data_IF_115433524862
#
_entry.id   IF_115433524862
#
_cell.length_a   1.000
_cell.length_b   1.000
_cell.length_c   1.000
_cell.angle_alpha   90.00
_cell.angle_beta   90.00
_cell.angle_gamma   90.00
#
_symmetry.space_group_name_H-M   'P 1'
#
loop_
_entity.id
_entity.type
_entity.pdbx_description
1 polymer ?
#
# COMPACT_ATOMS: atom_id res chain seq x y z
N UNK A 1 -18.85 29.08 13.70
CA UNK A 1 -20.03 28.27 12.68
C UNK A 1 -19.37 27.19 11.77
N UNK A 2 -19.07 26.22 12.12
CA UNK A 2 -18.53 25.71 11.09
C UNK A 2 -19.18 24.58 9.63
N UNK A 3 -18.83 25.43 8.90
CA UNK A 3 -19.39 24.73 7.48
C UNK A 3 -19.98 23.95 6.99
N UNK A 4 -20.83 23.11 7.11
CA UNK A 4 -21.01 21.62 6.94
C UNK A 4 -20.03 21.47 5.31
N UNK A 5 -19.02 20.51 5.87
CA UNK A 5 -17.94 20.30 4.42
C UNK A 5 -18.78 20.13 2.92
N UNK A 6 -18.16 20.58 1.85
CA UNK A 6 -18.75 19.68 0.53
C UNK A 6 -18.72 18.83 0.11
N UNK A 7 -19.89 17.86 -0.41
CA UNK A 7 -19.51 16.70 -0.91
C UNK A 7 -20.30 16.09 -2.12
N UNK A 8 -19.99 15.40 -2.95
CA UNK A 8 -20.42 14.93 -3.59
C UNK A 8 -21.55 13.95 -3.12
N UNK A 9 -23.05 14.68 -4.02
CA UNK A 9 -24.25 13.38 -3.93
C UNK A 9 -24.64 13.23 -4.90
N UNK A 10 -25.00 11.25 -5.09
CA UNK A 10 -25.15 10.40 -6.03
C UNK A 10 -25.77 9.86 -5.94
N UNK A 11 -27.20 10.08 -6.86
CA UNK A 11 -28.33 9.30 -6.63
C UNK A 11 -28.50 7.90 -7.40
N UNK A 12 -28.14 7.25 -7.40
CA UNK A 12 -27.86 5.60 -8.47
C UNK A 12 -29.17 5.41 -8.99
N UNK A 13 -30.74 5.71 -8.12
CA UNK A 13 -31.65 5.34 -9.16
C UNK A 13 -31.51 6.48 -10.74
N UNK A 14 -31.15 7.49 -10.79
CA UNK A 14 -30.92 8.31 -11.91
C UNK A 14 -29.01 8.14 -12.55
N UNK A 15 -28.77 7.63 -12.42
CA UNK A 15 -27.73 7.61 -13.07
C UNK A 15 -27.89 6.11 -14.53
N UNK A 16 -27.35 6.66 -15.30
CA UNK A 16 -27.28 6.08 -16.29
C UNK A 16 -26.29 5.62 -17.03
N UNK A 17 -25.45 5.98 -16.43
CA UNK A 17 -24.16 5.83 -16.88
C UNK A 17 -23.49 5.80 -17.83
N UNK A 18 -23.53 7.08 -18.30
CA UNK A 18 -23.49 7.93 -19.82
C UNK A 18 -22.43 8.55 -20.03
N UNK A 19 -21.27 8.53 -18.78
CA UNK A 19 -20.18 9.01 -18.54
C UNK A 19 -19.78 10.49 -19.05
N UNK A 20 -21.05 11.08 -19.12
CA UNK A 20 -20.71 12.90 -19.46
C UNK A 20 -19.54 13.52 -18.33
N UNK A 21 -20.09 12.75 -17.05
CA UNK A 21 -19.31 13.55 -15.75
C UNK A 21 -17.66 12.94 -15.95
N UNK A 22 -17.25 11.59 -16.61
CA UNK A 22 -16.46 11.65 -17.22
C UNK A 22 -15.19 12.06 -18.30
N UNK A 23 -15.79 12.81 -18.99
CA UNK A 23 -15.79 13.58 -20.28
C UNK A 23 -15.74 14.88 -19.99
N UNK A 24 -16.52 15.62 -19.14
CA UNK A 24 -16.71 16.71 -18.66
C UNK A 24 -15.35 17.15 -17.74
N UNK A 25 -14.54 16.08 -16.85
CA UNK A 25 -13.61 16.30 -16.20
C UNK A 25 -12.13 15.93 -16.84
N UNK A 26 -12.45 15.24 -17.99
CA UNK A 26 -11.10 15.29 -18.42
C UNK A 26 -11.03 16.26 -19.14
N UNK A 27 -11.85 17.23 -19.83
CA UNK A 27 -12.21 18.25 -20.65
C UNK A 27 -11.50 19.55 -20.04
N UNK A 28 -12.01 19.77 -18.97
CA UNK A 28 -11.69 20.41 -17.74
C UNK A 28 -10.32 20.46 -17.10
N UNK A 29 -9.86 19.44 -16.80
CA UNK A 29 -8.44 19.42 -16.13
C UNK A 29 -7.53 19.01 -17.34
N UNK A 30 -7.95 18.67 -18.55
CA UNK A 30 -6.65 18.42 -19.39
C UNK A 30 -6.21 17.11 -19.63
N UNK A 31 -6.61 15.68 -18.60
CA UNK A 31 -6.03 14.45 -18.42
C UNK A 31 -5.91 13.49 -19.65
N UNK A 32 -4.72 13.13 -19.21
CA UNK A 32 -4.36 12.35 -20.36
C UNK A 32 -4.99 11.14 -20.72
N UNK A 33 -4.99 11.27 -21.99
CA UNK A 33 -5.83 9.32 -22.03
C UNK A 33 -5.77 8.29 -21.21
N UNK A 34 -6.73 7.42 -20.70
CA UNK A 34 -6.30 6.32 -19.69
C UNK A 34 -5.95 6.96 -18.27
N UNK A 35 -5.74 8.67 -18.17
CA UNK A 35 -5.31 8.95 -16.91
C UNK A 35 -6.62 9.77 -16.18
N UNK A 36 -7.82 9.26 -16.63
CA UNK A 36 -9.26 10.01 -15.80
C UNK A 36 -9.12 9.91 -14.45
N UNK A 37 -9.63 11.46 -13.79
CA UNK A 37 -9.61 11.51 -12.64
C UNK A 37 -10.73 10.83 -11.82
N UNK A 38 -12.13 11.09 -12.82
CA UNK A 38 -13.73 10.27 -12.48
C UNK A 38 -13.60 9.26 -13.75
N UNK A 39 -14.33 8.34 -13.22
CA UNK A 39 -14.80 7.51 -13.14
C UNK A 39 -16.04 6.45 -13.25
N UNK A 40 -16.88 6.09 -14.14
CA UNK A 40 -18.34 5.36 -14.01
C UNK A 40 -17.75 4.10 -13.64
N UNK A 41 -18.21 3.44 -12.69
CA UNK A 41 -17.73 1.37 -12.73
C UNK A 41 -19.62 1.34 -12.19
N UNK A 42 -20.26 0.03 -13.76
CA UNK A 42 -21.33 -0.80 -13.42
C UNK A 42 -21.33 -2.20 -12.29
N UNK A 43 -22.45 -1.92 -11.75
CA UNK A 43 -22.52 -3.26 -11.21
C UNK A 43 -23.45 -3.97 -11.65
N UNK A 44 -23.45 -5.18 -11.50
CA UNK A 44 -24.50 -6.14 -11.48
C UNK A 44 -25.12 -6.29 -13.23
N UNK A 45 -23.95 -5.69 -14.19
CA UNK A 45 -24.92 -5.56 -15.73
C UNK A 45 -25.14 -7.28 -15.90
N UNK A 46 -24.42 -8.04 -15.53
CA UNK A 46 -24.31 -9.59 -16.61
C UNK A 46 -24.75 -10.04 -15.20
N UNK A 47 -25.87 -9.51 -14.36
CA UNK A 47 -26.94 -10.61 -13.56
C UNK A 47 -28.50 -9.77 -13.92
N UNK A 48 -28.44 -9.07 -14.05
CA UNK A 48 -30.14 -8.34 -14.75
C UNK A 48 -30.67 -10.00 -15.58
N UNK A 49 -31.93 -9.85 -14.91
CA UNK A 49 -32.40 -8.79 -14.08
C UNK A 49 -32.97 -9.45 -12.79
N UNK A 50 -31.79 -10.17 -12.37
CA UNK A 50 -32.11 -10.64 -10.78
C UNK A 50 -31.61 -9.66 -9.90
N UNK A 51 -30.50 -9.06 -10.23
CA UNK A 51 -29.78 -7.87 -9.50
C UNK A 51 -30.41 -6.81 -10.18
N UNK A 52 -30.72 -5.53 -9.71
CA UNK A 52 -30.89 -4.20 -10.30
C UNK A 52 -28.94 -4.15 -10.66
N UNK A 53 -28.98 -3.34 -12.00
CA UNK A 53 -27.90 -2.77 -12.18
C UNK A 53 -27.95 -1.07 -12.46
N UNK A 54 -26.66 -0.87 -11.69
CA UNK A 54 -26.27 0.81 -10.74
C UNK A 54 -25.22 0.78 -11.29
N UNK A 55 -25.09 2.35 -11.35
CA UNK A 55 -23.27 2.89 -11.74
C UNK A 55 -22.97 3.89 -10.51
N UNK A 56 -21.59 3.21 -10.29
CA UNK A 56 -20.75 4.17 -9.25
C UNK A 56 -20.10 5.43 -10.23
N UNK A 57 -20.37 7.08 -10.23
CA UNK A 57 -19.20 7.78 -10.72
C UNK A 57 -18.77 7.89 -9.13
N UNK A 58 -17.49 7.89 -9.53
CA UNK A 58 -16.44 7.20 -8.34
C UNK A 58 -15.36 9.01 -9.26
N UNK A 59 -14.67 9.47 -8.30
CA UNK A 59 -13.22 10.46 -8.53
C UNK A 59 -12.96 10.08 -6.61
N UNK A 60 -11.67 11.57 -6.71
CA UNK A 60 -11.27 12.17 -5.38
C UNK A 60 -12.74 12.04 -4.53
N UNK A 61 -13.11 11.72 -3.03
CA UNK A 61 -14.18 11.79 -2.41
C UNK A 61 -13.69 13.12 -1.21
N UNK A 62 -12.71 13.68 -1.18
CA UNK A 62 -12.21 15.04 -0.67
C UNK A 62 -12.31 14.52 1.11
N UNK A 63 -11.50 13.03 1.34
CA UNK A 63 -12.26 12.47 2.64
C UNK A 63 -11.85 13.85 4.00
N UNK A 64 -12.36 13.46 4.94
CA UNK A 64 -12.56 14.50 5.86
C UNK A 64 -11.46 14.15 7.04
N UNK A 65 -10.78 12.61 6.91
CA UNK A 65 -9.46 12.35 7.19
C UNK A 65 -8.52 11.68 6.51
N UNK A 66 -8.51 12.63 5.33
CA UNK A 66 -8.29 12.08 4.29
C UNK A 66 -6.45 11.30 4.50
N UNK A 67 -6.55 9.83 3.90
CA UNK A 67 -5.18 9.16 4.59
C UNK A 67 -3.85 9.33 3.55
N UNK A 68 -4.27 9.97 2.63
CA UNK A 68 -3.28 10.48 1.72
C UNK A 68 -2.57 11.78 1.74
N UNK A 69 -3.14 12.43 2.66
CA UNK A 69 -2.99 14.01 3.63
C UNK A 69 -1.96 13.63 4.60
N UNK A 70 -2.24 12.72 5.52
CA UNK A 70 -1.61 12.36 6.48
C UNK A 70 -0.66 11.68 6.56
N UNK A 71 -0.48 10.74 5.16
CA UNK A 71 0.75 9.88 4.90
C UNK A 71 1.47 10.47 4.13
N UNK A 72 1.39 11.60 3.34
CA UNK A 72 2.35 11.90 2.54
C UNK A 72 3.80 12.40 2.91
N UNK A 73 4.79 11.95 2.42
CA UNK A 73 5.89 12.20 3.42
C UNK A 73 6.63 13.68 2.77
N UNK A 74 6.36 13.94 1.53
CA UNK A 74 6.69 15.32 1.06
C UNK A 74 5.82 16.60 1.33
N UNK A 75 4.77 16.60 2.26
CA UNK A 75 3.78 17.41 2.88
C UNK A 75 3.06 18.15 1.56
N UNK A 76 2.73 17.27 0.44
CA UNK A 76 2.57 17.76 -0.94
C UNK A 76 0.90 18.12 -0.97
N UNK A 77 0.36 17.58 0.19
CA UNK A 77 -1.22 17.22 0.19
C UNK A 77 -1.83 17.81 0.87
N UNK A 78 -2.45 18.78 0.58
CA UNK A 78 -3.16 19.09 1.73
C UNK A 78 -4.42 19.73 1.64
N UNK A 79 -5.72 20.02 2.67
CA UNK A 79 -7.18 20.52 2.67
C UNK A 79 -7.23 22.05 2.51
N UNK A 80 -7.81 22.62 1.30
CA UNK A 80 -8.16 23.81 1.14
C UNK A 80 -9.19 24.09 1.94
N UNK A 81 -8.82 24.88 2.96
CA UNK A 81 -9.92 25.66 4.18
C UNK A 81 -11.53 26.45 3.22
N UNK A 82 -11.07 26.75 2.31
CA UNK A 82 -12.56 27.48 1.17
C UNK A 82 -13.59 26.36 0.42
N UNK A 83 -12.58 25.87 0.06
CA UNK A 83 -13.34 24.51 -0.53
C UNK A 83 -13.80 23.60 -0.20
N UNK A 84 -12.79 23.17 0.78
CA UNK A 84 -12.85 21.84 1.63
C UNK A 84 -11.90 20.80 0.60
N UNK A 85 -11.57 21.14 -0.50
CA UNK A 85 -10.72 20.06 -1.78
C UNK A 85 -9.34 19.65 -1.10
N UNK A 86 -9.37 18.54 -0.83
CA UNK A 86 -8.25 18.18 -0.46
C UNK A 86 -7.05 17.83 -1.94
N UNK A 87 -6.15 18.57 -2.30
CA UNK A 87 -4.98 19.40 -3.32
C UNK A 87 -3.72 18.36 -2.70
N UNK A 88 -3.38 18.37 -4.63
CA UNK A 88 -1.90 17.73 -4.64
C UNK A 88 -1.02 19.25 -5.15
N UNK A 89 -0.13 19.82 -4.29
CA UNK A 89 0.77 20.55 -4.99
C UNK A 89 1.85 19.61 -5.49
N UNK A 90 2.04 19.81 -6.79
CA UNK A 90 2.86 19.15 -8.24
C UNK A 90 4.27 20.26 -7.58
N UNK A 91 4.68 20.80 -7.10
CA UNK A 91 5.98 21.37 -7.45
C UNK A 91 6.41 20.41 -5.89
N UNK A 92 5.90 20.28 -4.75
CA UNK A 92 6.04 19.47 -3.94
C UNK A 92 6.00 18.23 -4.13
N UNK A 93 5.41 17.44 -4.67
CA UNK A 93 4.89 16.23 -5.11
C UNK A 93 6.64 15.69 -5.61
N UNK A 94 6.69 14.54 -5.08
CA UNK A 94 8.13 13.75 -5.38
C UNK A 94 7.86 12.24 -6.19
N UNK A 95 6.21 12.19 -6.86
CA UNK A 95 5.72 11.07 -7.23
C UNK A 95 6.18 9.52 -6.39
N UNK A 96 6.21 9.14 -5.43
CA UNK A 96 6.43 8.44 -4.41
C UNK A 96 5.09 7.26 -4.69
N UNK A 97 4.09 7.47 -5.00
CA UNK A 97 3.16 7.13 -5.67
C UNK A 97 2.06 6.42 -4.05
N UNK A 98 2.74 6.87 -3.00
CA UNK A 98 2.07 6.28 -1.94
C UNK A 98 0.66 6.79 -1.57
N UNK A 99 0.57 7.67 -1.84
CA UNK A 99 -1.17 8.50 -1.98
C UNK A 99 -2.10 7.24 -2.65
N UNK A 100 -1.22 6.51 -3.82
CA UNK A 100 -2.34 5.93 -4.34
C UNK A 100 -2.46 4.46 -3.53
N UNK A 101 -1.96 4.19 -2.71
CA UNK A 101 -1.29 2.46 -1.91
C UNK A 101 -2.80 3.32 -0.51
N UNK A 102 -2.54 4.21 0.09
CA UNK A 102 -3.34 4.13 1.37
C UNK A 102 -4.65 4.71 0.94
N UNK A 103 -4.84 5.21 -0.73
CA UNK A 103 -6.06 5.67 -0.87
C UNK A 103 -7.38 4.13 -1.27
N UNK A 104 -8.31 4.31 -0.67
CA UNK A 104 -9.06 2.83 -0.85
C UNK A 104 -10.18 3.24 -2.52
N UNK A 105 -10.02 4.36 -3.04
CA UNK A 105 -11.41 4.88 -4.03
C UNK A 105 -10.38 4.76 -5.26
N UNK A 106 -8.97 4.67 -5.40
CA UNK A 106 -8.09 4.89 -6.60
C UNK A 106 -8.36 6.20 -6.75
N UNK A 107 -8.00 7.20 -6.49
CA UNK A 107 -8.23 8.47 -6.89
C UNK A 107 -6.75 9.20 -7.51
N UNK A 108 -5.83 8.84 -6.75
CA UNK A 108 -4.76 9.07 -7.07
C UNK A 108 -4.39 8.32 -8.58
N UNK A 109 -3.60 9.54 -9.35
CA UNK A 109 -2.96 8.98 -10.32
C UNK A 109 -1.58 9.12 -10.55
N UNK A 110 -0.56 8.19 -11.14
CA UNK A 110 0.42 8.90 -11.73
C UNK A 110 0.67 9.57 -13.06
N UNK A 111 1.40 10.57 -13.06
CA UNK A 111 1.37 11.04 -14.47
C UNK A 111 2.87 10.86 -14.97
N UNK A 112 3.48 9.84 -15.46
CA UNK A 112 4.35 9.56 -16.07
C UNK A 112 5.17 10.85 -17.18
N UNK A 113 4.39 11.75 -17.63
CA UNK A 113 4.98 12.96 -18.27
C UNK A 113 5.60 14.41 -17.41
N UNK A 114 4.54 14.35 -16.22
CA UNK A 114 5.24 15.16 -15.05
C UNK A 114 5.94 14.36 -13.85
N UNK A 115 6.30 13.23 -13.67
CA UNK A 115 6.69 12.54 -12.73
C UNK A 115 5.81 12.83 -11.15
N UNK A 116 4.87 13.29 -11.28
CA UNK A 116 3.97 13.35 -10.16
C UNK A 116 2.71 12.96 -10.22
N UNK A 117 2.13 13.03 -8.84
CA UNK A 117 0.68 12.05 -8.45
C UNK A 117 -0.32 13.57 -8.98
N UNK A 118 -1.46 13.39 -9.31
CA UNK A 118 -2.62 14.20 -9.72
C UNK A 118 -3.88 13.38 -9.61
N UNK A 119 -5.26 14.45 -9.22
CA UNK A 119 -6.76 13.59 -8.50
C UNK A 119 -7.25 14.60 -8.88
N UNK A 120 -8.48 14.55 -8.77
CA UNK A 120 -9.61 15.54 -9.03
C UNK A 120 -9.17 16.29 -8.13
N UNK A 121 -9.61 17.67 -8.56
CA UNK A 121 -9.23 18.87 -7.33
C UNK A 121 -10.68 19.22 -6.86
N UNK A 122 -12.00 18.71 -6.82
CA UNK A 122 -13.22 19.60 -7.00
C UNK A 122 -13.25 20.58 -7.66
N UNK A 123 -12.74 20.58 -8.72
CA UNK A 123 -12.73 21.89 -9.68
C UNK A 123 -12.57 22.89 -8.76
N UNK A 124 -11.46 23.07 -8.06
CA UNK A 124 -11.35 23.96 -6.59
C UNK A 124 -11.15 25.39 -7.55
N UNK A 125 -10.36 25.93 -8.86
CA UNK A 125 -10.97 27.40 -9.24
C UNK A 125 -12.65 27.88 -9.60
N UNK A 126 -13.32 26.76 -9.92
CA UNK A 126 -14.51 26.95 -10.54
C UNK A 126 -15.28 27.38 -9.09
N UNK A 127 -14.57 26.65 -8.05
CA UNK A 127 -15.54 26.98 -6.65
C UNK A 127 -15.03 27.94 -6.01
N UNK A 128 -14.15 28.87 -6.33
CA UNK A 128 -13.47 30.03 -6.15
C UNK A 128 -14.26 30.88 -6.83
N UNK A 129 -14.13 31.01 -8.09
CA UNK A 129 -15.18 31.58 -8.90
C UNK A 129 -17.01 31.85 -8.49
N UNK A 130 -17.51 30.78 -7.91
CA UNK A 130 -18.69 30.59 -7.03
C UNK A 130 -19.91 29.89 -8.05
N UNK A 131 -18.72 28.73 -8.74
CA UNK A 131 -19.16 28.16 -10.34
C UNK A 131 -19.70 26.65 -9.56
N UNK A 132 -19.81 25.40 -10.37
CA UNK A 132 -19.74 24.08 -9.93
C UNK A 132 -18.73 23.05 -10.65
N UNK A 133 -18.60 22.03 -9.68
CA UNK A 133 -17.64 20.76 -10.42
C UNK A 133 -18.14 20.79 -12.18
N UNK A 134 -16.87 20.57 -12.91
CA UNK A 134 -17.34 20.24 -14.69
C UNK A 134 -18.44 19.11 -14.65
N UNK A 135 -18.03 18.35 -13.65
CA UNK A 135 -19.15 17.03 -13.60
C UNK A 135 -19.99 16.70 -13.07
N UNK A 136 -20.08 18.05 -12.49
CA UNK A 136 -21.55 17.86 -11.87
C UNK A 136 -22.70 19.25 -12.41
N UNK A 137 -22.07 19.97 -13.53
CA UNK A 137 -22.58 20.83 -14.20
C UNK A 137 -22.86 19.77 -15.51
N UNK A 138 -22.00 18.80 -16.04
CA UNK A 138 -22.40 17.78 -16.95
C UNK A 138 -23.22 16.94 -16.88
N UNK A 139 -23.76 16.86 -15.88
CA UNK A 139 -24.53 16.05 -15.48
C UNK A 139 -26.13 15.95 -16.27
N UNK A 140 -26.66 14.86 -17.27
CA UNK A 140 -27.85 15.32 -17.86
C UNK A 140 -29.05 14.53 -17.24
N UNK A 141 -28.99 13.71 -16.42
CA UNK A 141 -29.97 13.55 -15.32
C UNK A 141 -29.82 14.43 -14.19
N UNK A 142 -28.81 14.72 -12.91
CA UNK A 142 -28.96 15.50 -12.21
C UNK A 142 -28.71 14.28 -10.95
N UNK A 143 -28.22 12.91 -11.61
CA UNK A 143 -28.00 12.22 -11.08
C UNK A 143 -26.34 12.79 -9.89
N UNK A 144 -25.60 13.20 -10.28
CA UNK A 144 -24.52 13.44 -9.84
C UNK A 144 -24.02 15.35 -9.62
N UNK A 145 -24.58 15.58 -8.14
CA UNK A 145 -24.33 17.13 -7.62
C UNK A 145 -23.30 17.78 -6.76
N UNK A 146 -22.67 18.56 -6.90
CA UNK A 146 -22.36 18.98 -5.22
C UNK A 146 -23.37 19.14 -4.28
N UNK A 147 -23.31 18.80 -2.69
CA UNK A 147 -23.83 19.43 -2.03
C UNK A 147 -23.20 19.42 -0.45
N UNK A 148 -23.88 19.01 0.54
CA UNK A 148 -23.03 19.04 1.81
C UNK A 148 -23.33 17.51 2.26
N UNK A 149 -21.82 17.10 3.36
CA UNK A 149 -22.25 15.78 3.52
C UNK A 149 -23.24 15.70 5.13
N UNK A 150 -23.90 15.38 5.19
CA UNK A 150 -24.69 14.88 6.54
C UNK A 150 -24.11 13.59 7.21
N UNK A 151 -23.79 13.94 8.35
CA UNK A 151 -23.28 12.56 8.83
C UNK A 151 -22.05 12.13 8.85
N UNK A 152 -21.07 10.83 8.77
CA UNK A 152 -20.44 10.23 8.77
C UNK A 152 -19.53 9.81 7.42
N UNK A 153 -20.49 10.27 5.82
CA UNK A 153 -20.11 9.64 4.61
C UNK A 153 -20.97 7.58 4.48
N UNK A 154 -20.89 7.91 3.65
CA UNK A 154 -21.95 6.51 3.01
C UNK A 154 -21.49 5.41 3.75
N UNK A 155 -22.08 4.68 4.25
CA UNK A 155 -22.13 2.84 4.93
C UNK A 155 -23.03 1.66 4.12
N UNK A 156 -22.30 0.67 4.02
CA UNK A 156 -23.78 -0.05 3.28
C UNK A 156 -23.84 -0.35 1.70
N UNK A 157 -22.93 0.44 0.98
CA UNK A 157 -23.28 0.89 -0.18
C UNK A 157 -22.09 0.09 -1.35
N UNK A 158 -23.37 -1.29 -1.78
CA UNK A 158 -22.69 -2.25 -2.86
C UNK A 158 -21.76 -2.01 -3.49
N UNK A 159 -20.05 -2.23 -3.56
CA UNK A 159 -19.02 -2.06 -4.35
C UNK A 159 -18.29 -0.58 -3.51
N UNK A 160 -18.97 -0.06 -2.92
CA UNK A 160 -18.05 1.35 -2.29
C UNK A 160 -17.51 0.77 -1.25
N UNK A 161 -15.88 1.14 -1.07
CA UNK A 161 -15.23 0.91 -0.39
C UNK A 161 -15.19 1.11 1.42
N UNK A 162 -15.70 0.34 2.30
CA UNK A 162 -15.89 0.63 3.87
C UNK A 162 -14.35 -0.10 4.50
N UNK A 163 -13.38 1.12 4.60
CA UNK A 163 -12.07 0.95 5.34
C UNK A 163 -12.11 2.04 6.56
N UNK A 164 -13.17 2.65 7.22
CA UNK A 164 -12.93 3.46 8.12
C UNK A 164 -12.73 4.85 8.26
N UNK A 165 -12.50 5.39 6.89
CA UNK A 165 -12.67 6.83 6.76
C UNK A 165 -13.57 7.36 6.25
N UNK A 166 -13.78 8.95 6.87
CA UNK A 166 -15.41 9.42 6.07
C UNK A 166 -15.53 10.17 4.87
N UNK A 167 -15.46 9.27 3.48
CA UNK A 167 -15.16 10.26 2.16
C UNK A 167 -16.44 11.47 2.18
N UNK A 168 -15.80 12.47 1.77
CA UNK A 168 -17.07 13.44 1.38
C UNK A 168 -18.10 13.03 -0.14
N UNK A 169 -18.87 12.09 0.30
CA UNK A 169 -19.73 11.72 -0.55
C UNK A 169 -20.88 11.13 -0.12
N UNK A 170 -21.92 11.32 -0.45
CA UNK A 170 -23.20 10.70 -0.13
C UNK A 170 -23.79 10.05 -1.46
N UNK A 171 -24.25 8.95 -1.31
CA UNK A 171 -25.26 8.64 -2.06
C UNK A 171 -26.76 8.78 -1.79
N UNK A 172 -27.96 8.42 -2.81
CA UNK A 172 -29.34 8.37 -2.68
C UNK A 172 -29.55 6.52 -2.70
N UNK A 173 -30.33 6.29 -2.32
CA UNK A 173 -30.35 4.53 -2.74
C UNK A 173 -31.12 4.58 -3.67
N UNK A 174 -31.05 3.39 -4.52
CA UNK A 174 -31.92 2.69 -5.43
C UNK A 174 -33.56 2.88 -4.62
N UNK A 175 -34.46 3.72 -5.44
CA UNK A 175 -35.94 3.22 -5.57
C UNK A 175 -36.56 1.64 -5.60
N UNK A 176 -36.79 1.32 -4.59
CA UNK A 176 -37.75 0.53 -4.95
C UNK A 176 -36.89 -1.04 -4.17
N UNK A 177 -35.64 -1.02 -4.03
CA UNK A 177 -34.92 -2.08 -2.97
C UNK A 177 -33.24 -1.11 -2.92
N UNK A 178 -33.18 -1.61 -1.41
CA UNK A 178 -32.18 -1.35 -1.17
C UNK A 178 -30.90 -2.75 -1.71
N UNK A 179 -29.80 -2.62 -2.21
CA UNK A 179 -29.07 -4.24 -2.39
C UNK A 179 -28.64 -4.45 -0.93
N UNK A 180 -29.67 -5.51 -1.08
CA UNK A 180 -29.76 -6.39 -0.19
C UNK A 180 -28.41 -7.58 -0.11
N UNK A 181 -27.52 -7.51 0.74
CA UNK A 181 -26.21 -8.32 0.64
C UNK A 181 -26.91 -9.73 0.69
N UNK A 182 -28.48 -10.35 1.43
CA UNK A 182 -28.43 -11.12 1.43
C UNK A 182 -29.06 -11.66 0.19
N UNK A 183 -29.26 -10.78 -0.84
CA UNK A 183 -30.07 -11.03 -2.09
C UNK A 183 -28.76 -11.54 -3.14
N UNK A 184 -27.60 -10.71 -2.61
CA UNK A 184 -26.43 -10.80 -3.95
C UNK A 184 -26.14 -11.82 -3.58
N UNK A 185 -25.64 -12.71 -2.48
CA UNK A 185 -25.86 -14.20 -2.34
C UNK A 185 -26.61 -15.15 -2.58
N UNK A 186 -28.20 -14.77 -2.26
CA UNK A 186 -29.17 -15.62 -2.80
C UNK A 186 -28.86 -15.73 -4.25
N UNK A 187 -28.62 -14.88 -5.39
CA UNK A 187 -28.68 -14.68 -6.25
C UNK A 187 -27.00 -15.47 -7.21
N UNK A 188 -26.41 -15.26 -6.24
CA UNK A 188 -24.80 -16.16 -6.84
C UNK A 188 -25.14 -17.46 -6.45
N UNK A 189 -26.22 -17.81 -5.71
CA UNK A 189 -26.24 -19.62 -5.49
C UNK A 189 -27.56 -19.88 -6.38
N UNK A 190 -28.06 -18.76 -7.17
CA UNK A 190 -29.03 -19.50 -8.25
C UNK A 190 -28.28 -19.67 -9.88
N UNK A 191 -27.61 -19.83 -9.85
CA UNK A 191 -27.02 -20.53 -11.12
C UNK A 191 -26.29 -19.64 -12.48
N UNK A 192 -26.01 -18.56 -12.11
CA UNK A 192 -25.07 -17.66 -12.86
C UNK A 192 -24.05 -17.70 -13.09
N UNK A 193 -23.65 -19.52 -12.55
CA UNK A 193 -22.03 -19.86 -12.39
C UNK A 193 -21.20 -19.82 -13.90
N UNK A 194 -21.84 -19.76 -15.20
CA UNK A 194 -21.40 -19.94 -16.46
C UNK A 194 -20.31 -19.20 -17.19
N UNK A 195 -20.28 -17.17 -16.17
CA UNK A 195 -20.22 -16.13 -17.28
C UNK A 195 -18.52 -16.24 -16.78
N UNK A 196 -18.09 -15.76 -17.72
CA UNK A 196 -16.10 -15.90 -17.51
C UNK A 196 -16.22 -14.48 -16.61
N UNK A 197 -15.44 -14.42 -15.45
CA UNK A 197 -15.63 -13.42 -14.92
C UNK A 197 -14.68 -12.06 -15.52
N UNK A 198 -15.37 -10.79 -15.41
CA UNK A 198 -14.54 -10.01 -16.11
C UNK A 198 -12.69 -10.07 -15.12
N UNK A 199 -11.92 -9.42 -16.04
CA UNK A 199 -10.26 -9.46 -15.84
C UNK A 199 -10.15 -8.95 -14.73
N UNK A 200 -9.76 -8.87 -13.26
CA UNK A 200 -9.86 -8.53 -12.70
C UNK A 200 -8.42 -7.24 -12.82
N UNK A 201 -8.78 -5.83 -12.48
CA UNK A 201 -7.77 -4.69 -12.94
C UNK A 201 -6.86 -5.31 -12.67
N UNK A 202 -5.35 -4.67 -13.04
CA UNK A 202 -4.22 -4.96 -12.70
C UNK A 202 -3.85 -4.44 -10.85
N UNK A 203 -3.45 -5.05 -10.43
CA UNK A 203 -2.82 -4.63 -9.10
C UNK A 203 -2.15 -3.24 -9.19
N UNK A 204 -2.24 -2.80 -8.15
CA UNK A 204 -1.51 -1.55 -7.79
C UNK A 204 -0.50 -1.30 -7.23
N UNK A 205 0.07 -2.31 -6.71
CA UNK A 205 1.26 -3.14 -6.44
C UNK A 205 1.68 -4.51 -6.99
N UNK A 206 3.01 -4.15 -7.21
CA UNK A 206 3.60 -5.75 -8.00
C UNK A 206 4.77 -6.15 -7.54
N UNK A 207 5.81 -7.29 -8.12
CA UNK A 207 6.72 -7.42 -7.90
C UNK A 207 7.65 -6.69 -8.97
N UNK A 208 6.95 -6.68 -10.18
CA UNK A 208 7.60 -6.15 -11.22
C UNK A 208 7.24 -4.25 -10.92
N UNK A 209 6.47 -3.42 -10.41
CA UNK A 209 6.33 -2.14 -10.37
C UNK A 209 7.48 -1.58 -9.17
N UNK A 210 7.46 -2.39 -8.02
CA UNK A 210 8.30 -2.16 -7.02
C UNK A 210 9.43 -3.06 -6.87
N UNK A 211 10.16 -3.49 -7.75
CA UNK A 211 11.76 -4.23 -8.01
C UNK A 211 12.77 -3.38 -7.10
N UNK A 212 12.39 -2.35 -7.03
CA UNK A 212 13.79 -1.53 -6.44
C UNK A 212 13.58 -0.93 -4.99
N UNK A 213 12.08 -1.33 -4.49
CA UNK A 213 11.86 -1.03 -2.98
C UNK A 213 12.13 -2.72 -2.49
N UNK A 214 11.57 -3.61 -3.57
CA UNK A 214 11.80 -5.08 -3.09
C UNK A 214 13.08 -5.03 -2.38
N UNK A 215 14.26 -4.88 -3.38
CA UNK A 215 15.79 -4.85 -3.18
C UNK A 215 16.17 -4.34 -1.90
N UNK A 216 16.27 -2.58 -1.99
CA UNK A 216 16.06 -1.56 -1.05
C UNK A 216 15.81 -2.00 0.53
N UNK A 217 14.68 -3.16 0.71
CA UNK A 217 14.12 -3.31 2.08
C UNK A 217 15.17 -4.68 1.88
N UNK A 218 15.09 -5.73 1.23
CA UNK A 218 16.10 -7.01 1.70
C UNK A 218 17.57 -6.52 1.77
N UNK A 219 17.65 -5.57 1.16
CA UNK A 219 19.55 -4.88 1.80
C UNK A 219 19.75 -4.59 3.17
N UNK A 220 18.53 -3.60 3.36
CA UNK A 220 18.31 -2.92 4.57
C UNK A 220 18.43 -4.24 5.64
N UNK A 221 17.38 -4.89 5.63
CA UNK A 221 17.33 -6.50 6.41
C UNK A 221 18.61 -7.09 6.68
N UNK A 222 19.32 -7.27 5.38
CA UNK A 222 20.68 -8.29 5.57
C UNK A 222 21.56 -7.14 6.17
N UNK A 223 21.81 -6.09 6.22
CA UNK A 223 22.64 -4.83 7.06
C UNK A 223 22.73 -4.66 8.63
N UNK A 224 21.06 -4.79 8.73
CA UNK A 224 20.80 -4.64 10.34
C UNK A 224 21.49 -5.94 10.97
N UNK A 225 20.45 -7.18 10.16
CA UNK A 225 21.16 -8.72 10.44
C UNK A 225 22.73 -8.56 10.65
N UNK A 226 23.37 -8.55 9.54
CA UNK A 226 24.74 -8.69 9.46
C UNK A 226 25.40 -7.73 10.99
N UNK A 227 24.44 -6.28 10.85
CA UNK A 227 26.06 -5.65 12.27
C UNK A 227 25.59 -6.37 13.68
N UNK A 228 23.90 -6.36 13.67
CA UNK A 228 23.96 -7.26 14.81
C UNK A 228 24.13 -8.43 14.87
N UNK A 229 24.36 -9.39 14.07
CA UNK A 229 25.07 -10.62 14.06
C UNK A 229 26.50 -10.55 14.71
N UNK A 230 27.09 -9.49 14.23
CA UNK A 230 28.78 -9.55 14.88
C UNK A 230 28.82 -8.80 16.38
N UNK A 231 27.52 -8.44 16.54
CA UNK A 231 27.89 -7.93 18.30
C UNK A 231 27.34 -9.75 19.22
N UNK A 232 27.26 -10.21 18.41
CA UNK A 232 26.86 -11.85 19.14
C UNK A 232 27.57 -12.95 18.81
N UNK A 233 28.61 -12.96 18.37
CA UNK A 233 30.00 -13.47 17.82
C UNK A 233 29.83 -14.11 16.82
N UNK A 234 28.72 -13.74 15.27
CA UNK A 234 29.05 -13.95 14.31
C UNK A 234 30.36 -13.34 13.61
N UNK A 235 30.05 -13.42 11.78
CA UNK A 235 31.12 -12.89 11.20
C UNK A 235 31.45 -11.21 11.32
N UNK A 236 32.54 -10.94 11.18
CA UNK A 236 32.83 -9.71 11.47
C UNK A 236 32.42 -8.73 10.03
N UNK A 237 31.91 -7.53 10.28
CA UNK A 237 31.56 -6.85 9.53
C UNK A 237 32.70 -5.69 8.91
N UNK A 238 33.31 -6.05 7.56
CA UNK A 238 33.71 -5.26 6.68
C UNK A 238 33.35 -4.05 6.07
N UNK A 239 34.12 -3.01 6.56
CA UNK A 239 33.59 -2.14 6.26
C UNK A 239 32.98 -1.57 4.24
N UNK A 240 33.87 -1.83 3.54
CA UNK A 240 33.51 -1.85 1.89
C UNK A 240 33.01 -2.43 1.74
N UNK A 241 32.38 -3.48 1.73
CA UNK A 241 31.14 -4.35 1.39
C UNK A 241 29.99 -3.97 2.05
N UNK A 242 29.53 -3.44 3.38
CA UNK A 242 28.82 -2.58 4.06
C UNK A 242 28.51 -1.64 3.59
N UNK A 243 29.23 -0.35 3.72
CA UNK A 243 29.22 1.16 3.06
C UNK A 243 28.48 0.90 1.36
N UNK A 244 28.77 0.08 0.90
CA UNK A 244 28.73 -0.01 -0.91
C UNK A 244 27.01 -0.89 -0.84
N UNK A 245 27.13 -1.75 -0.47
CA UNK A 245 25.48 -2.45 -0.54
C UNK A 245 24.88 -1.16 0.11
N UNK A 246 24.96 -0.67 1.53
CA UNK A 246 24.09 0.60 2.06
C UNK A 246 23.94 2.04 1.34
N UNK A 247 24.76 2.08 0.14
CA UNK A 247 24.69 2.89 -0.59
C UNK A 247 23.98 2.64 -2.12
N UNK A 248 24.19 1.48 -2.36
CA UNK A 248 23.51 0.67 -3.18
C UNK A 248 21.98 0.94 -2.79
N UNK A 249 21.87 0.46 -1.60
CA UNK A 249 20.24 0.86 -1.42
C UNK A 249 19.54 1.63 -1.33
N UNK A 250 20.54 2.61 -0.82
CA UNK A 250 19.82 4.00 -1.14
C UNK A 250 19.56 4.61 -2.32
N UNK A 251 20.20 3.94 -3.11
CA UNK A 251 19.94 4.71 -4.89
C UNK A 251 19.29 3.95 -4.98
N UNK A 252 18.48 2.62 -5.04
CA UNK A 252 17.84 2.14 -5.44
C UNK A 252 16.59 2.87 -4.87
N UNK A 253 15.82 3.19 -3.82
CA UNK A 253 15.55 3.95 -3.07
C UNK A 253 14.87 4.88 -3.74
N UNK A 254 15.55 5.67 -4.20
CA UNK A 254 15.71 6.95 -5.20
C UNK A 254 14.64 6.71 -6.17
N UNK A 255 15.25 5.22 -6.92
CA UNK A 255 14.71 5.37 -8.54
C UNK A 255 13.24 4.99 -8.76
N UNK A 256 12.30 4.52 -7.52
CA UNK A 256 11.37 4.82 -8.09
C UNK A 256 10.55 6.29 -7.87
N UNK A 257 11.09 7.06 -7.31
CA UNK A 257 10.36 8.05 -7.52
C UNK A 257 10.63 9.02 -8.77
N UNK A 258 9.41 9.59 -8.98
CA UNK A 258 9.00 9.98 -9.92
C UNK A 258 10.23 11.58 -10.12
N UNK A 259 10.35 12.22 -9.15
CA UNK A 259 10.98 13.42 -9.21
C UNK A 259 12.11 13.13 -8.26
N UNK A 260 13.25 12.79 -8.59
CA UNK A 260 13.96 11.99 -7.64
C UNK A 260 15.24 13.61 -7.26
N UNK A 261 15.60 14.43 -7.92
CA UNK A 261 15.86 15.85 -7.20
C UNK A 261 14.93 16.60 -5.72
N UNK A 262 14.15 15.71 -5.69
CA UNK A 262 13.04 16.63 -5.08
C UNK A 262 12.68 15.31 -3.45
N UNK A 263 14.06 14.44 -3.58
CA UNK A 263 14.12 13.28 -2.68
C UNK A 263 13.88 13.48 -1.42
N UNK A 264 14.70 14.74 -1.35
CA UNK A 264 14.82 15.04 0.68
C UNK A 264 13.86 15.30 0.74
N UNK A 265 12.67 15.65 0.57
CA UNK A 265 11.31 16.32 1.30
C UNK A 265 10.41 14.75 1.36
N UNK A 266 11.36 13.94 1.08
CA UNK A 266 10.48 12.84 1.44
C UNK A 266 10.78 12.21 3.09
N UNK A 267 11.77 13.29 3.88
CA UNK A 267 11.79 13.40 5.26
C UNK A 267 11.08 14.69 6.29
N UNK A 268 10.44 15.33 5.43
CA UNK A 268 9.40 16.67 6.09
C UNK A 268 8.82 16.23 6.88
N UNK A 269 7.60 14.93 6.77
CA UNK A 269 6.65 14.91 7.62
C UNK A 269 7.10 13.46 8.17
N UNK A 270 8.27 13.35 9.01
CA UNK A 270 8.82 12.85 9.88
C UNK A 270 7.56 11.87 10.98
N UNK A 271 6.49 13.46 11.86
CA UNK A 271 5.84 13.00 12.79
C UNK A 271 4.84 12.15 12.52
N UNK A 272 4.60 12.04 11.86
CA UNK A 272 3.07 11.40 11.19
C UNK A 272 3.37 10.42 9.67
N UNK A 273 4.00 10.80 8.96
CA UNK A 273 4.39 9.96 7.85
C UNK A 273 5.35 8.77 8.69
N UNK A 274 4.73 7.27 8.11
CA UNK A 274 5.71 6.11 8.61
C UNK A 274 6.70 6.33 7.64
N UNK A 275 6.69 6.45 6.15
CA UNK A 275 7.74 6.28 4.87
C UNK A 275 8.63 7.68 5.43
N UNK A 276 8.60 8.88 6.02
CA UNK A 276 9.28 10.03 6.42
C UNK A 276 9.63 9.61 7.53
N UNK A 277 9.73 8.55 8.52
CA UNK A 277 10.66 7.77 9.65
C UNK A 277 11.40 6.77 9.00
N UNK A 278 11.14 6.07 7.88
CA UNK A 278 11.76 5.28 6.99
C UNK A 278 13.43 6.10 6.87
N UNK A 279 12.96 6.91 5.54
CA UNK A 279 13.72 7.75 5.02
C UNK A 279 14.48 8.25 6.08
N UNK A 280 14.21 8.43 7.34
CA UNK A 280 15.29 9.31 8.37
C UNK A 280 16.17 8.04 8.80
N UNK A 281 15.31 7.39 9.36
CA UNK A 281 16.05 6.51 10.53
C UNK A 281 17.25 5.74 9.24
N UNK A 282 16.98 5.07 8.13
CA UNK A 282 17.60 4.05 7.23
C UNK A 282 19.58 4.78 6.83
N UNK A 283 19.47 6.43 6.42
CA UNK A 283 20.64 7.16 6.71
C UNK A 283 21.31 7.16 7.65
N UNK A 284 20.25 7.01 8.83
CA UNK A 284 21.08 7.59 9.92
C UNK A 284 21.84 6.34 10.46
N UNK A 285 21.29 5.20 10.32
CA UNK A 285 21.96 3.46 10.85
C UNK A 285 23.18 3.95 10.30
N UNK A 286 22.77 3.90 8.73
CA UNK A 286 23.85 3.76 7.53
C UNK A 286 25.23 4.56 8.42
N UNK A 287 25.10 6.16 8.46
CA UNK A 287 26.06 6.99 9.44
C UNK A 287 26.69 6.83 10.27
N UNK A 288 25.60 5.92 11.28
CA UNK A 288 26.34 5.05 12.65
C UNK A 288 27.39 4.35 12.43
N UNK A 289 26.68 3.20 11.53
CA UNK A 289 27.34 1.93 11.36
C UNK A 289 28.71 2.50 10.64
N UNK A 290 28.74 3.36 9.53
CA UNK A 290 30.61 4.01 9.08
C UNK A 290 30.78 4.61 10.21
N UNK A 291 30.43 5.12 11.09
CA UNK A 291 31.14 5.89 12.61
C UNK A 291 31.77 4.96 12.99
N UNK A 292 31.06 3.74 13.45
CA UNK A 292 31.63 2.59 14.31
C UNK A 292 32.84 1.57 13.65
N UNK A 293 32.04 1.39 12.07
CA UNK A 293 33.36 0.55 11.31
C UNK A 293 34.44 1.80 10.90
N UNK A 294 34.67 2.57 10.50
CA UNK A 294 36.13 3.84 10.39
C UNK A 294 36.35 4.49 11.35
N UNK A 295 35.86 4.68 12.62
CA UNK A 295 36.84 6.28 13.53
C UNK A 295 36.80 5.13 14.86
N UNK A 296 37.86 5.33 14.73
CA UNK A 296 38.76 4.43 16.26
C UNK A 296 38.22 4.52 17.50
N UNK A 297 37.59 6.19 17.58
CA UNK A 297 36.94 6.79 18.67
C UNK A 297 36.09 6.81 18.48
N UNK A 298 35.01 5.71 18.45
CA UNK A 298 33.79 6.23 18.18
C UNK A 298 32.87 4.43 18.63
N UNK A 299 33.98 3.40 18.33
CA UNK A 299 33.36 1.81 18.14
C UNK A 299 32.18 1.48 18.70
N UNK A 300 32.49 1.36 20.05
CA UNK A 300 31.30 0.35 20.94
C UNK A 300 30.11 1.18 20.88
N UNK A 301 30.12 2.53 21.44
CA UNK A 301 28.48 3.40 21.67
C UNK A 301 27.57 3.50 20.09
N UNK A 302 28.70 3.88 19.26
CA UNK A 302 28.17 3.81 18.00
C UNK A 302 27.64 2.40 17.43
N UNK A 303 28.13 1.30 17.31
CA UNK A 303 27.47 -0.19 17.25
C UNK A 303 26.51 0.04 17.82
N UNK A 304 25.93 0.49 18.89
CA UNK A 304 24.72 -0.42 20.10
C UNK A 304 23.92 0.66 19.50
N UNK A 305 24.27 1.86 19.16
CA UNK A 305 23.40 2.65 18.46
C UNK A 305 22.39 2.50 17.25
N UNK A 306 23.75 2.44 16.31
CA UNK A 306 23.40 1.60 14.93
C UNK A 306 22.41 0.74 14.71
N UNK A 307 22.88 -0.63 15.62
CA UNK A 307 21.87 -1.44 15.45
C UNK A 307 20.33 -1.15 16.79
N UNK A 308 20.42 -0.10 17.02
CA UNK A 308 19.19 0.18 17.56
C UNK A 308 18.30 1.03 16.93
N UNK A 309 19.19 2.21 15.92
CA UNK A 309 18.50 2.84 14.97
C UNK A 309 17.93 1.97 13.47
N UNK A 310 18.99 0.97 13.23
CA UNK A 310 18.31 0.01 12.53
C UNK A 310 17.37 -0.96 12.79
N UNK A 311 17.05 -1.15 13.88
CA UNK A 311 15.39 -2.02 14.63
C UNK A 311 14.25 -0.87 14.14
N UNK A 312 14.74 0.14 14.75
CA UNK A 312 13.78 1.27 14.18
C UNK A 312 12.91 1.32 12.86
N UNK A 313 14.34 1.48 11.66
CA UNK A 313 14.04 1.41 10.68
C UNK A 313 13.42 0.12 10.34
N UNK A 314 13.75 -0.99 10.36
CA UNK A 314 12.79 -2.23 10.06
C UNK A 314 11.15 -1.44 10.43
N UNK A 315 10.62 -1.89 11.87
CA UNK A 315 9.85 -1.24 12.19
C UNK A 315 9.07 -0.18 11.64
N UNK A 316 9.51 1.18 11.15
CA UNK A 316 9.20 1.92 10.56
C UNK A 316 9.02 1.17 8.58
N UNK A 317 9.39 -0.17 8.28
CA UNK A 317 9.57 -0.02 7.08
C UNK A 317 7.72 -1.19 7.15
N UNK A 318 8.04 -2.20 8.25
CA UNK A 318 6.94 -2.78 8.46
C UNK A 318 5.44 -2.01 8.55
N UNK A 319 5.43 -0.73 8.95
CA UNK A 319 4.74 0.45 9.54
C UNK A 319 4.06 0.76 8.03
N UNK A 320 4.97 1.24 7.33
CA UNK A 320 4.29 1.89 5.95
C UNK A 320 3.54 0.83 5.08
N UNK A 321 3.39 -0.11 5.46
CA UNK A 321 2.57 -1.38 4.74
C UNK A 321 1.10 -1.28 5.30
N UNK A 322 1.25 -1.31 6.78
CA UNK A 322 -0.02 -1.50 7.49
C UNK A 322 -1.09 -0.33 7.43
N UNK A 323 -0.69 0.69 7.23
CA UNK A 323 -1.75 1.76 6.47
C UNK A 323 -1.98 2.05 5.52
N UNK A 324 -1.67 0.88 4.62
CA UNK A 324 -2.23 0.82 3.50
C UNK A 324 -4.03 0.69 3.14
N UNK A 325 -4.49 1.38 2.32
CA UNK A 325 -6.32 0.87 1.95
C UNK A 325 -6.92 -0.45 2.33
N UNK A 326 -7.08 -0.98 3.32
CA UNK A 326 -7.53 -2.34 3.15
C UNK A 326 -9.23 -2.46 3.97
N UNK A 327 -10.33 -3.74 3.53
CA UNK A 327 -11.50 -3.59 4.40
C UNK A 327 -11.47 -3.30 5.85
N UNK A 328 -12.58 -2.55 6.33
CA UNK A 328 -12.91 -2.91 7.80
C UNK A 328 -12.40 -3.91 8.68
N UNK A 329 -11.40 -4.13 9.67
CA UNK A 329 -11.58 -5.75 10.63
C UNK A 329 -10.56 -6.47 10.16
N UNK A 330 -10.45 -6.39 8.17
CA UNK A 330 -9.21 -7.07 8.32
C UNK A 330 -7.44 -6.52 8.94
N UNK A 331 -6.90 -7.75 9.32
CA UNK A 331 -5.48 -7.48 9.93
C UNK A 331 -4.38 -6.96 8.76
N UNK A 332 -3.64 -6.23 8.97
CA UNK A 332 -2.70 -5.43 8.28
C UNK A 332 -1.80 -6.87 7.79
N UNK A 333 -1.22 -6.78 6.87
CA UNK A 333 0.12 -7.72 6.45
C UNK A 333 1.05 -6.80 6.75
N UNK A 334 1.71 -7.66 7.91
CA UNK A 334 2.94 -7.26 8.35
C UNK A 334 4.12 -7.56 7.20
N UNK A 335 4.84 -6.63 7.16
CA UNK A 335 6.22 -7.42 6.01
C UNK A 335 7.48 -7.51 6.99
N UNK A 336 7.30 -8.10 7.99
CA UNK A 336 7.93 -9.07 9.33
C UNK A 336 9.48 -8.96 9.14
N UNK A 337 9.58 -7.51 8.98
CA UNK A 337 11.19 -7.47 8.40
C UNK A 337 11.88 -7.38 9.86
N UNK A 338 11.38 -6.80 10.78
CA UNK A 338 12.06 -7.07 12.46
C UNK A 338 12.40 -8.63 12.46
N UNK A 339 11.16 -9.14 12.31
CA UNK A 339 11.63 -10.70 12.58
C UNK A 339 12.65 -11.40 12.12
N UNK A 340 12.69 -10.99 10.11
CA UNK A 340 13.58 -11.50 9.13
C UNK A 340 15.00 -11.19 9.56
N UNK A 341 15.00 -10.14 10.06
CA UNK A 341 16.56 -9.39 10.41
C UNK A 341 17.37 -10.28 12.04
N UNK A 342 16.15 -10.33 12.85
CA UNK A 342 16.64 -11.02 13.89
C UNK A 342 16.94 -12.28 13.97
N UNK A 343 15.62 -13.30 12.89
CA UNK A 343 16.15 -14.74 12.00
C UNK A 343 17.46 -14.60 11.56
N UNK A 344 18.20 -13.70 10.65
CA UNK A 344 19.22 -13.64 9.74
C UNK A 344 19.93 -13.58 10.71
N UNK A 345 20.31 -12.93 12.07
CA UNK A 345 21.20 -12.12 12.58
C UNK A 345 21.26 -13.70 13.59
N UNK A 346 20.46 -14.22 14.20
CA UNK A 346 20.36 -15.14 15.03
C UNK A 346 21.05 -16.79 13.99
N UNK A 347 21.13 -17.10 12.88
CA UNK A 347 21.50 -17.54 11.59
C UNK A 347 23.47 -17.57 11.70
N UNK A 348 23.59 -15.82 11.29
CA UNK A 348 24.60 -15.53 10.77
C UNK A 348 25.70 -15.74 12.49
N UNK A 349 24.99 -15.49 13.26
CA UNK A 349 25.46 -15.91 14.76
C UNK A 349 25.48 -16.76 15.50
N UNK A 350 24.86 -17.74 14.93
CA UNK A 350 25.24 -19.43 15.28
C UNK A 350 23.95 -19.17 16.46
N UNK A 351 23.48 -18.15 17.00
CA UNK A 351 22.38 -17.99 18.12
C UNK A 351 21.16 -18.98 17.89
N UNK A 352 20.56 -20.17 18.61
CA UNK A 352 19.38 -20.57 18.81
C UNK A 352 18.69 -19.86 19.01
N UNK A 353 18.47 -19.21 20.03
CA UNK A 353 17.72 -18.44 21.05
C UNK A 353 17.14 -17.02 20.69
N UNK A 354 17.95 -16.89 19.74
CA UNK A 354 17.42 -15.58 18.51
C UNK A 354 16.98 -16.18 17.61
N UNK A 355 17.65 -17.66 16.53
CA UNK A 355 17.19 -17.66 15.58
C UNK A 355 15.50 -18.11 15.37
N UNK A 356 15.39 -19.33 16.67
CA UNK A 356 14.36 -19.96 16.69
C UNK A 356 12.76 -19.27 17.15
N UNK A 357 12.52 -18.13 18.01
CA UNK A 357 11.80 -17.40 18.11
C UNK A 357 12.07 -16.67 17.29
N UNK A 358 12.41 -15.92 16.58
CA UNK A 358 12.34 -15.12 15.31
C UNK A 358 11.91 -15.60 13.96
N UNK A 359 12.22 -17.48 13.73
CA UNK A 359 11.96 -18.46 13.03
C UNK A 359 9.89 -18.41 13.06
N UNK A 360 9.41 -18.62 14.37
CA UNK A 360 8.62 -18.61 14.57
C UNK A 360 7.31 -17.83 14.33
N UNK A 361 7.99 -16.34 14.62
CA UNK A 361 7.49 -15.37 14.28
C UNK A 361 7.35 -14.92 12.77
N UNK A 362 8.02 -15.11 11.96
CA UNK A 362 8.05 -15.41 10.50
C UNK A 362 7.22 -16.49 10.07
N UNK A 363 7.05 -17.58 10.59
CA UNK A 363 6.19 -18.44 10.24
C UNK A 363 4.46 -18.38 10.90
N UNK A 364 4.37 -17.76 11.59
CA UNK A 364 3.51 -17.59 12.19
C UNK A 364 2.85 -16.25 11.38
N UNK A 365 3.31 -15.24 10.86
CA UNK A 365 3.06 -14.51 9.54
C UNK A 365 2.48 -14.95 8.88
N UNK A 366 3.41 -16.23 7.87
CA UNK A 366 3.47 -16.76 7.27
C UNK A 366 1.42 -16.99 7.05
N UNK A 367 1.93 -17.73 7.84
CA UNK A 367 0.57 -18.77 8.33
C UNK A 367 -0.94 -17.93 8.01
N UNK A 368 -0.44 -16.83 9.18
CA UNK A 368 -1.67 -15.48 9.03
C UNK A 368 -2.15 -15.48 7.56
N UNK A 369 -1.31 -14.88 6.72
CA UNK A 369 -1.54 -14.84 5.20
C UNK A 369 -2.30 -15.63 4.43
N UNK A 370 -1.54 -16.63 4.76
CA UNK A 370 -2.64 -18.22 4.04
C UNK A 370 -4.02 -18.41 4.24
N UNK A 371 -4.15 -18.03 5.77
CA UNK A 371 -5.64 -18.34 6.46
C UNK A 371 -6.68 -17.01 6.29
N UNK A 372 -6.52 -15.48 6.23
CA UNK A 372 -6.67 -14.33 5.59
C UNK A 372 -6.98 -14.63 3.95
N UNK A 373 -6.28 -15.45 2.94
CA UNK A 373 -6.72 -15.18 2.14
C UNK A 373 -8.05 -16.35 1.77
N UNK A 374 -8.99 -15.37 1.07
CA UNK A 374 -10.08 -15.47 0.82
C UNK A 374 -10.47 -16.76 -0.52
N UNK A 375 -8.91 -16.94 -1.10
CA UNK A 375 -9.08 -18.26 -2.60
C UNK A 375 -7.67 -19.23 -2.16
N UNK A 376 -8.36 -20.00 -2.17
CA UNK A 376 -7.80 -21.50 -2.22
C UNK A 376 -6.13 -21.38 -3.19
N UNK A 377 -5.04 -21.27 -2.52
CA UNK A 377 -4.14 -21.01 -3.39
C UNK A 377 -3.83 -22.27 -4.07
N UNK A 378 -3.43 -21.93 -5.66
CA UNK A 378 -3.47 -23.10 -6.90
C UNK A 378 -2.36 -23.55 -6.26
N UNK A 379 -1.42 -24.64 -7.14
CA UNK A 379 -0.86 -25.83 -6.77
C UNK A 379 0.98 -25.22 -7.04
N UNK A 380 1.29 -24.06 -7.74
CA UNK A 380 2.33 -23.39 -7.97
C UNK A 380 2.72 -22.68 -6.67
N UNK A 381 1.53 -22.05 -5.63
CA UNK A 381 1.45 -21.10 -4.53
C UNK A 381 1.83 -22.49 -3.43
N UNK A 382 1.23 -23.75 -3.55
CA UNK A 382 1.88 -24.44 -2.71
C UNK A 382 2.94 -24.62 -2.64
N UNK A 383 3.63 -25.34 -3.75
CA UNK A 383 5.03 -25.04 -3.97
C UNK A 383 5.98 -24.38 -3.44
N UNK A 384 5.87 -23.15 -3.88
CA UNK A 384 6.52 -21.65 -3.40
C UNK A 384 6.36 -21.76 -1.75
N UNK A 385 5.31 -22.18 -1.23
CA UNK A 385 5.26 -22.16 0.53
C UNK A 385 6.00 -23.23 0.93
N UNK A 386 5.99 -24.13 0.32
CA UNK A 386 6.94 -25.38 1.15
C UNK A 386 8.09 -25.07 0.49
N UNK A 387 8.77 -24.49 -0.41
CA UNK A 387 10.66 -24.28 -1.04
C UNK A 387 11.00 -23.01 0.19
N UNK A 388 9.91 -21.78 0.60
CA UNK A 388 10.29 -21.17 1.52
C UNK A 388 10.13 -21.41 2.88
N UNK A 389 9.43 -22.43 3.45
CA UNK A 389 9.48 -22.88 4.84
C UNK A 389 10.45 -23.96 4.60
N UNK A 390 11.24 -24.65 3.70
CA UNK A 390 11.66 -25.68 3.62
C UNK A 390 13.27 -25.38 3.43
N UNK A 391 13.30 -24.67 2.75
CA UNK A 391 14.91 -23.90 2.33
C UNK A 391 14.94 -22.77 3.34
N UNK A 392 14.15 -22.11 3.45
CA UNK A 392 14.22 -20.88 4.17
C UNK A 392 14.17 -20.06 5.80
N UNK A 393 13.39 -21.80 6.60
CA UNK A 393 13.03 -21.78 7.93
C UNK A 393 13.66 -22.61 8.63
N UNK A 394 13.85 -24.12 7.84
CA UNK A 394 13.66 -25.30 8.17
C UNK A 394 15.25 -25.85 8.45
N UNK A 395 15.93 -25.98 6.92
CA UNK A 395 17.20 -25.88 6.61
C UNK A 395 18.02 -25.10 7.33
N UNK A 396 18.15 -23.53 7.40
CA UNK A 396 18.76 -23.12 8.29
C UNK A 396 18.95 -23.14 9.74
N UNK A 397 17.87 -23.55 10.22
CA UNK A 397 17.51 -23.71 11.85
C UNK A 397 18.60 -24.93 12.12
N UNK A 398 17.83 -26.16 11.32
CA UNK A 398 18.65 -27.74 11.47
C UNK A 398 20.32 -27.30 11.12
N UNK A 399 20.58 -26.64 10.21
CA UNK A 399 22.21 -26.79 9.77
C UNK A 399 22.87 -25.81 10.85
N UNK A 400 22.08 -24.85 11.49
CA UNK A 400 22.86 -24.01 12.86
C UNK A 400 22.47 -25.30 14.01
N UNK A 401 21.69 -25.90 14.05
CA UNK A 401 21.58 -26.53 15.36
C UNK A 401 22.63 -28.00 15.48
N UNK A 402 22.52 -28.92 14.32
CA UNK A 402 23.50 -30.10 13.77
C UNK A 402 24.90 -29.72 13.73
N UNK A 403 25.20 -28.73 13.25
CA UNK A 403 26.64 -28.57 12.82
C UNK A 403 26.82 -27.34 12.89
N UNK A 404 26.41 -26.54 13.59
CA UNK A 404 26.87 -25.04 14.53
C UNK A 404 27.66 -24.28 13.19
N UNK A 405 28.91 -23.89 13.52
CA UNK A 405 29.84 -22.86 12.06
C UNK A 405 30.20 -23.65 10.80
N UNK A 406 30.16 -25.43 11.06
CA UNK A 406 31.07 -25.74 9.94
C UNK A 406 30.05 -25.52 8.73
N UNK A 407 28.51 -25.17 8.67
CA UNK A 407 27.60 -25.67 7.92
C UNK A 407 27.02 -24.14 7.73
N UNK A 408 27.59 -22.73 7.97
CA UNK A 408 27.07 -21.57 7.78
C UNK A 408 27.08 -20.85 6.87
N UNK A 409 27.69 -21.28 5.61
CA UNK A 409 27.75 -20.66 4.45
C UNK A 409 25.95 -21.58 3.96
N UNK A 410 26.22 -22.63 3.99
CA UNK A 410 24.66 -23.18 3.10
C UNK A 410 23.15 -22.57 4.44
N UNK A 411 23.76 -22.07 5.68
CA UNK A 411 22.49 -21.79 6.46
C UNK A 411 21.88 -20.26 5.87
N UNK A 412 23.20 -19.56 5.89
CA UNK A 412 22.86 -18.36 5.37
C UNK A 412 22.64 -18.47 4.04
N UNK A 413 23.31 -19.05 3.35
CA UNK A 413 21.91 -18.90 2.13
C UNK A 413 21.07 -19.50 1.94
N UNK A 414 20.60 -20.78 2.56
CA UNK A 414 19.19 -21.07 2.46
C UNK A 414 18.13 -19.65 3.27
N UNK A 415 18.32 -18.87 4.46
CA UNK A 415 18.14 -17.85 4.77
C UNK A 415 18.04 -17.02 4.08
N UNK A 416 19.07 -16.30 3.42
CA UNK A 416 18.48 -15.45 2.54
C UNK A 416 17.55 -15.80 1.36
N UNK A 417 18.17 -16.98 0.71
CA UNK A 417 16.99 -17.67 -0.51
C UNK A 417 15.30 -17.55 0.15
N UNK A 418 15.73 -17.76 1.36
CA UNK A 418 13.89 -18.11 2.07
C UNK A 418 13.29 -16.37 2.11
N UNK A 419 14.49 -15.32 2.85
CA UNK A 419 13.71 -14.00 2.77
C UNK A 419 13.72 -13.55 1.66
N UNK A 420 14.16 -13.69 0.32
CA UNK A 420 13.99 -13.11 -1.22
C UNK A 420 12.36 -13.66 -1.43
N UNK A 421 12.34 -15.13 -1.27
CA UNK A 421 11.19 -15.37 -1.76
C UNK A 421 9.77 -14.94 -0.59
N UNK A 422 9.78 -14.57 0.43
CA UNK A 422 9.17 -13.85 1.49
C UNK A 422 8.62 -12.88 1.25
N UNK A 423 10.16 -12.26 0.28
CA UNK A 423 9.63 -10.64 0.04
C UNK A 423 9.05 -10.71 -1.24
N UNK A 424 9.52 -11.60 -2.27
CA UNK A 424 8.87 -11.45 -3.71
C UNK A 424 7.23 -12.20 -3.34
N UNK A 425 7.00 -13.08 -2.35
CA UNK A 425 5.67 -13.26 -2.00
C UNK A 425 4.47 -12.03 -1.42
N UNK A 426 5.81 -11.52 -0.45
CA UNK A 426 4.99 -10.12 0.28
C UNK A 426 4.17 -9.50 -1.16
N UNK A 427 5.06 -8.82 -2.04
CA UNK A 427 5.18 -8.01 -2.69
C UNK A 427 4.05 -8.95 -4.09
N UNK A 428 4.23 -9.34 -3.95
CA UNK A 428 2.88 -10.65 -4.98
C UNK A 428 1.72 -10.47 -4.43
N UNK A 429 1.77 -10.40 -3.23
CA UNK A 429 0.60 -10.74 -2.30
C UNK A 429 -0.56 -9.38 -1.66
N UNK A 430 0.51 -8.38 -2.12
CA UNK A 430 -0.21 -7.16 -1.53
C UNK A 430 -1.17 -6.25 -1.99
N UNK A 431 -2.49 -6.53 -1.68
CA UNK A 431 -3.61 -5.93 -2.15
C UNK A 431 -4.14 -4.69 -1.80
N UNK A 432 -4.87 -3.56 -2.64
CA UNK A 432 -5.30 -2.36 -2.21
C UNK A 432 -6.98 -2.45 -2.80
N UNK A 433 -7.55 -2.40 -1.73
CA UNK A 433 -9.25 -2.09 -2.05
C UNK A 433 -9.33 -1.14 -2.81
N UNK A 434 -10.39 -1.51 -4.37
CA UNK A 434 -10.53 -0.63 -5.06
C UNK A 434 -12.45 -1.00 -5.01
N UNK A 435 -12.97 0.12 -5.62
CA UNK A 435 -14.31 -0.63 -6.40
C UNK A 435 -14.09 -1.71 -7.63
N UNK A 436 -13.17 -1.39 -8.35
CA UNK A 436 -13.13 -2.27 -9.58
C UNK A 436 -12.73 -3.31 -8.82
N UNK A 437 -12.21 -3.64 -8.13
CA UNK A 437 -11.70 -4.90 -7.26
C UNK A 437 -12.59 -5.61 -6.52
N UNK A 438 -13.35 -4.45 -6.00
CA UNK A 438 -14.75 -5.14 -5.70
C UNK A 438 -15.75 -5.79 -6.59
N UNK A 439 -15.50 -5.02 -7.45
CA UNK A 439 -16.46 -5.57 -8.27
C UNK A 439 -16.12 -7.30 -9.46
N UNK A 440 -15.01 -7.13 -9.58
CA UNK A 440 -14.27 -8.53 -9.83
C UNK A 440 -14.43 -9.61 -8.72
N UNK A 441 -14.28 -9.40 -7.10
CA UNK A 441 -14.40 -10.31 -6.39
C UNK A 441 -15.31 -10.80 -5.89
N UNK A 442 -16.30 -9.54 -5.89
CA UNK A 442 -18.00 -10.03 -5.41
C UNK A 442 -18.53 -11.49 -6.11
N UNK A 443 -18.55 -11.66 -7.37
CA UNK A 443 -19.52 -13.09 -7.91
C UNK A 443 -18.89 -14.54 -7.20
N UNK A 444 -18.18 -14.49 -6.59
CA UNK A 444 -17.13 -15.54 -6.00
C UNK A 444 -17.43 -16.63 -4.74
N UNK A 445 -18.58 -16.05 -3.57
CA UNK A 445 -18.56 -16.74 -2.63
C UNK A 445 -19.91 -17.73 -2.79
N UNK A 446 -19.56 -19.07 -3.82
CA UNK A 446 -20.07 -19.90 -2.93
C UNK A 446 -19.86 -20.48 -2.18
#
# INVERSE_FOLDING_TARGET
MSATPPAFVHDLSTCVGCHACVVACASENRTEPGGFWRQVVTFNEDRHPALPVFHLSLACNHCLDAPCERHCPAVAIARDDRTGAVLIDADRCIGCRYCGWVCPYDAPRFDAGRGVMGKCTLCHRRLLDGGQPACTSACPTGALKLGTLDGDGPRGVAGFPDVGIRPSIRFLPLRGRAPDPAAEEAAAVAGVATLEPWPAPPRKISLRSEWTLFAFTSLVIGLVAWLGASRLGGPAVRPTPFLAIGAAGLALSTLHLGRKERAWRAALHWRRSWLSREVVAVPAFLALAAAHLLLASAREGAAVLAVAVGLVALVCMDRVYVVMARERGSRGDDAAALASAAFLAGVLATQPWLALPAGLARLAAFVERLTTRRASPGPGAWALAVARVGLGLVLPLTLVLASGRAALPLAVAGALAGELLDRAHFYGSLDVVTPRRRMAVSPRRG
#
